data_IF_275645322379
#
_entry.id   IF_275645322379
#
_cell.length_a   1.000
_cell.length_b   1.000
_cell.length_c   1.000
_cell.angle_alpha   90.00
_cell.angle_beta   90.00
_cell.angle_gamma   90.00
#
_symmetry.space_group_name_H-M   'P 1'
#
loop_
_entity.id
_entity.type
_entity.pdbx_description
1 polymer ?
#
# COMPACT_ATOMS: atom_id res chain seq x y z
N UNK A 1 10.72 -10.09 53.79
CA UNK A 1 11.25 -10.19 55.89
C UNK A 1 12.85 -9.85 55.47
N UNK A 2 13.32 -9.14 56.31
CA UNK A 2 14.66 -8.89 56.72
C UNK A 2 14.84 -9.29 57.81
N UNK A 3 15.78 -10.08 58.34
CA UNK A 3 16.28 -10.75 59.74
C UNK A 3 15.96 -10.15 61.09
N UNK A 4 15.19 -8.92 60.71
CA UNK A 4 14.87 -8.26 61.72
C UNK A 4 13.19 -8.59 61.96
N UNK A 5 12.88 -9.39 61.53
CA UNK A 5 11.42 -9.42 60.92
C UNK A 5 10.69 -8.46 60.25
N UNK A 6 11.20 -7.19 59.38
CA UNK A 6 10.50 -6.01 58.49
C UNK A 6 9.88 -6.98 57.67
N UNK A 7 8.85 -6.26 57.23
CA UNK A 7 8.19 -7.27 55.82
C UNK A 7 8.36 -5.86 54.82
N UNK A 8 8.55 -6.15 53.43
CA UNK A 8 8.25 -5.28 52.13
C UNK A 8 7.18 -4.86 51.93
N UNK A 9 6.63 -3.85 51.27
CA UNK A 9 5.68 -3.88 50.71
C UNK A 9 5.11 -5.11 49.69
N UNK A 10 3.81 -4.93 50.13
CA UNK A 10 3.69 -6.57 49.09
C UNK A 10 3.72 -5.99 47.35
N UNK A 11 4.11 -6.45 46.74
CA UNK A 11 3.88 -6.44 45.02
C UNK A 11 2.46 -7.48 44.55
N UNK A 12 2.02 -6.88 43.35
CA UNK A 12 1.46 -7.53 42.75
C UNK A 12 1.03 -7.32 41.42
N UNK A 13 0.68 -8.75 41.05
CA UNK A 13 0.79 -8.52 39.04
C UNK A 13 -0.95 -9.15 39.09
N UNK A 14 -1.12 -8.57 37.73
CA UNK A 14 -2.64 -9.29 37.07
C UNK A 14 -1.61 -10.18 36.23
N UNK A 15 -2.75 -10.82 35.85
CA UNK A 15 -2.78 -12.45 34.91
C UNK A 15 -3.52 -11.90 33.76
N UNK A 16 -2.46 -11.58 32.96
CA UNK A 16 -3.36 -11.40 31.63
C UNK A 16 -3.06 -12.97 30.42
N UNK A 17 -4.39 -13.80 30.45
CA UNK A 17 -4.49 -14.30 29.30
C UNK A 17 -5.72 -14.53 27.97
N UNK A 18 -5.48 -13.14 28.02
CA UNK A 18 -6.48 -12.54 26.81
C UNK A 18 -5.46 -12.58 25.67
N UNK A 19 -5.22 -13.67 24.46
CA UNK A 19 -5.00 -13.38 23.25
C UNK A 19 -5.00 -11.73 22.78
N UNK A 20 -4.22 -10.70 22.53
CA UNK A 20 -4.58 -10.36 21.16
C UNK A 20 -5.21 -10.24 19.51
N UNK A 21 -5.95 -9.50 18.64
CA UNK A 21 -6.32 -9.96 17.51
C UNK A 21 -5.41 -10.05 16.47
N UNK A 22 -5.63 -10.79 15.72
CA UNK A 22 -5.13 -11.41 14.62
C UNK A 22 -4.25 -9.96 14.09
N UNK A 23 -3.04 -9.67 13.78
CA UNK A 23 -3.01 -8.12 12.99
C UNK A 23 -3.85 -8.24 11.36
N UNK A 24 -3.61 -6.88 10.85
CA UNK A 24 -3.51 -6.91 9.56
C UNK A 24 -2.15 -6.70 8.70
N UNK A 25 -2.38 -7.04 7.50
CA UNK A 25 -1.25 -6.91 6.70
C UNK A 25 -1.56 -6.47 5.87
N UNK A 26 -1.09 -5.11 5.33
CA UNK A 26 -1.38 -4.64 3.77
C UNK A 26 -0.83 -4.97 2.68
N UNK A 27 -1.06 -5.10 1.42
CA UNK A 27 -0.56 -5.46 0.41
C UNK A 27 0.96 -4.89 0.06
N UNK A 28 1.54 -5.37 -0.73
CA UNK A 28 3.24 -5.68 -0.18
C UNK A 28 4.29 -5.58 -1.64
N UNK A 29 5.08 -5.07 -2.29
CA UNK A 29 5.75 -5.99 -3.33
C UNK A 29 7.12 -6.44 -2.37
N UNK A 30 7.11 -6.89 -0.92
CA UNK A 30 8.18 -7.48 -0.39
C UNK A 30 9.33 -6.56 0.00
N UNK A 31 9.45 -5.08 -0.30
CA UNK A 31 10.51 -4.07 0.09
C UNK A 31 10.16 -3.25 1.74
N UNK A 32 8.94 -3.68 1.76
CA UNK A 32 8.17 -3.15 3.37
C UNK A 32 7.39 -4.21 3.60
N UNK A 33 6.97 -5.24 4.61
CA UNK A 33 5.81 -5.56 4.97
C UNK A 33 5.16 -4.59 6.09
N UNK A 34 4.29 -3.96 5.78
CA UNK A 34 3.38 -3.05 6.73
C UNK A 34 1.93 -3.84 7.67
N UNK A 35 1.47 -3.07 8.35
CA UNK A 35 -0.19 -2.95 8.44
C UNK A 35 -0.17 -2.81 10.31
N UNK A 36 -1.67 -3.24 10.59
CA UNK A 36 -2.10 -3.03 12.24
C UNK A 36 -1.98 -3.58 12.70
N UNK A 37 -1.71 -3.99 13.88
CA UNK A 37 -2.14 -4.47 14.95
C UNK A 37 -2.70 -3.89 16.84
N UNK A 38 -2.45 -5.04 17.68
CA UNK A 38 -2.81 -4.25 18.96
C UNK A 38 -1.27 -3.40 19.38
N UNK A 39 -1.80 -2.08 19.94
CA UNK A 39 -0.75 -1.50 20.44
C UNK A 39 0.08 -1.87 21.46
N UNK A 40 1.54 -2.09 20.70
CA UNK A 40 2.83 -2.62 22.04
C UNK A 40 2.45 -3.66 21.51
N UNK A 41 2.13 -4.49 20.95
CA UNK A 41 2.16 -6.12 20.62
C UNK A 41 3.45 -6.14 19.31
N UNK A 42 4.30 -7.43 19.60
CA UNK A 42 5.14 -7.97 18.77
C UNK A 42 4.82 -8.50 17.83
N UNK A 43 4.57 -7.96 16.36
CA UNK A 43 4.11 -8.80 15.38
C UNK A 43 5.00 -9.84 14.69
N UNK A 44 5.00 -10.99 14.90
CA UNK A 44 5.98 -11.87 14.42
C UNK A 44 5.63 -12.14 13.25
N UNK A 45 6.89 -12.40 12.10
CA UNK A 45 6.67 -12.87 10.68
C UNK A 45 7.36 -14.19 10.25
N UNK A 46 6.54 -14.56 9.76
CA UNK A 46 7.34 -16.13 8.96
C UNK A 46 7.13 -16.06 7.63
N UNK A 47 7.62 -17.12 6.33
CA UNK A 47 7.37 -17.28 5.38
C UNK A 47 6.23 -18.40 5.40
N UNK A 48 5.98 -18.80 4.08
CA UNK A 48 4.86 -19.81 4.15
C UNK A 48 5.27 -21.28 4.73
N UNK A 49 6.23 -21.30 4.87
CA UNK A 49 7.11 -22.95 5.51
C UNK A 49 7.61 -22.22 6.76
N UNK A 50 6.88 -21.41 7.90
CA UNK A 50 7.31 -20.92 9.11
C UNK A 50 8.64 -20.70 8.96
N UNK A 51 9.57 -20.06 8.31
CA UNK A 51 10.76 -19.56 8.68
C UNK A 51 10.98 -18.10 8.99
N UNK A 52 11.23 -18.20 9.69
CA UNK A 52 11.68 -16.61 10.67
C UNK A 52 11.74 -15.84 9.28
N UNK A 53 10.79 -14.66 8.78
CA UNK A 53 11.26 -13.28 8.21
C UNK A 53 11.83 -12.46 8.96
N UNK A 54 11.27 -12.01 10.56
CA UNK A 54 11.22 -11.20 11.63
C UNK A 54 10.61 -10.39 12.35
N UNK A 55 10.65 -9.88 13.25
CA UNK A 55 9.84 -9.04 14.19
C UNK A 55 9.93 -7.56 14.39
N UNK A 56 8.89 -6.88 14.53
CA UNK A 56 8.61 -5.79 14.52
C UNK A 56 7.37 -5.15 15.61
N UNK A 57 7.50 -4.17 16.74
CA UNK A 57 6.70 -3.86 17.86
C UNK A 57 5.80 -2.67 17.25
N UNK A 58 4.24 -3.22 17.15
CA UNK A 58 3.43 -1.86 16.73
C UNK A 58 3.65 -0.57 17.57
N UNK A 59 3.25 0.61 16.97
CA UNK A 59 3.20 1.68 18.06
C UNK A 59 2.09 2.08 18.85
N UNK A 60 1.71 2.89 19.65
CA UNK A 60 1.00 3.61 20.10
C UNK A 60 -0.20 3.59 19.57
N UNK A 61 -0.60 3.33 17.97
CA UNK A 61 -1.43 3.94 17.14
C UNK A 61 -2.02 2.58 16.26
N UNK A 62 -0.91 1.28 16.74
CA UNK A 62 -1.26 0.36 16.60
C UNK A 62 -0.43 0.08 14.73
N UNK A 63 -0.01 0.80 14.51
CA UNK A 63 0.76 0.68 13.48
C UNK A 63 1.93 0.11 13.53
N UNK A 64 2.49 -0.76 12.55
CA UNK A 64 3.52 -1.68 12.63
C UNK A 64 4.32 -1.51 10.79
N UNK A 65 5.88 -1.13 10.78
CA UNK A 65 5.96 -1.78 9.91
C UNK A 65 7.65 -2.44 9.79
N UNK A 66 8.02 -3.53 9.15
CA UNK A 66 9.14 -3.80 8.73
C UNK A 66 9.79 -4.01 7.19
N UNK A 67 10.92 -4.08 7.29
CA UNK A 67 11.78 -3.97 5.85
C UNK A 67 13.04 -4.80 6.63
N UNK A 68 12.61 -6.23 5.36
CA UNK A 68 13.48 -7.27 5.15
C UNK A 68 15.13 -6.73 4.77
N UNK A 69 15.99 -7.01 5.24
CA UNK A 69 17.40 -7.23 4.74
C UNK A 69 17.79 -7.60 3.23
N UNK A 70 16.63 -8.38 2.45
CA UNK A 70 16.37 -8.36 0.95
C UNK A 70 15.03 -8.30 1.24
N UNK A 71 14.97 -7.58 -0.18
CA UNK A 71 13.32 -7.61 -0.49
C UNK A 71 12.59 -9.18 -0.72
N UNK A 72 11.55 -9.68 -0.19
CA UNK A 72 11.03 -10.69 -0.44
C UNK A 72 10.13 -10.74 -1.68
N UNK A 73 10.94 -12.18 -2.46
CA UNK A 73 10.43 -12.15 -4.06
C UNK A 73 9.16 -12.69 -4.20
N UNK A 74 8.39 -12.26 -5.02
CA UNK A 74 7.19 -12.44 -5.45
C UNK A 74 6.54 -14.16 -5.80
N UNK A 75 5.36 -13.91 -5.12
CA UNK A 75 4.69 -15.10 -4.46
C UNK A 75 5.12 -15.32 -2.94
N UNK A 76 5.99 -14.80 -2.21
CA UNK A 76 6.57 -15.20 -1.20
C UNK A 76 5.36 -15.16 -0.40
N UNK A 77 4.59 -16.22 0.27
CA UNK A 77 3.39 -16.30 1.48
C UNK A 77 4.05 -15.39 2.90
N UNK A 78 3.51 -14.39 3.41
CA UNK A 78 4.18 -13.92 4.54
C UNK A 78 2.98 -14.17 5.84
N UNK A 79 3.25 -14.71 6.50
CA UNK A 79 2.20 -14.93 8.00
C UNK A 79 3.05 -14.20 9.12
N UNK A 80 1.76 -13.54 10.11
CA UNK A 80 2.34 -12.38 10.72
C UNK A 80 0.99 -13.04 11.93
N UNK A 81 1.55 -13.19 13.11
CA UNK A 81 0.96 -13.52 14.94
C UNK A 81 1.52 -11.95 15.66
N UNK A 82 0.50 -11.37 16.32
CA UNK A 82 0.54 -10.45 17.22
C UNK A 82 0.78 -11.14 18.57
N UNK A 83 1.93 -10.59 19.52
CA UNK A 83 2.02 -11.17 20.75
C UNK A 83 1.68 -10.12 21.93
N UNK A 84 1.21 -10.34 22.56
CA UNK A 84 0.51 -9.15 23.91
C UNK A 84 2.23 -9.25 24.96
N UNK A 85 2.07 -8.40 25.96
CA UNK A 85 3.55 -8.06 27.21
C UNK A 85 3.65 -9.37 27.66
N UNK A 86 2.18 -10.22 27.97
CA UNK A 86 2.18 -11.09 29.00
C UNK A 86 2.60 -11.96 28.12
N UNK A 87 2.54 -12.53 26.66
CA UNK A 87 2.98 -13.52 26.06
C UNK A 87 1.93 -14.48 25.22
N UNK A 88 0.75 -13.84 25.16
CA UNK A 88 -0.64 -14.53 24.64
C UNK A 88 -0.42 -14.12 23.01
N UNK A 89 -0.90 -15.27 22.28
CA UNK A 89 -0.52 -14.67 20.65
C UNK A 89 -2.08 -15.22 19.95
N UNK A 90 -1.81 -14.52 19.04
CA UNK A 90 -2.82 -13.64 17.74
C UNK A 90 -3.32 -15.06 17.05
N UNK A 91 -4.13 -15.88 16.59
CA UNK A 91 -4.14 -16.64 15.11
C UNK A 91 -3.69 -15.61 13.94
N UNK A 92 -2.77 -16.56 13.11
CA UNK A 92 -1.92 -15.87 12.02
C UNK A 92 -3.19 -15.10 11.23
N UNK A 93 -2.37 -14.04 10.67
CA UNK A 93 -3.12 -13.16 9.48
C UNK A 93 -2.14 -14.19 8.20
N UNK A 94 -2.26 -13.38 6.94
CA UNK A 94 -0.99 -14.33 5.82
C UNK A 94 -1.42 -13.13 4.69
N UNK A 95 -0.77 -12.47 3.87
CA UNK A 95 -0.53 -12.17 2.74
C UNK A 95 0.34 -12.48 1.59
N UNK A 96 0.16 -12.21 0.35
CA UNK A 96 0.82 -13.03 -0.77
C UNK A 96 1.89 -11.63 -1.38
N UNK A 97 3.53 -11.60 -1.28
CA UNK A 97 3.90 -10.74 -1.75
C UNK A 97 3.65 -10.63 -3.77
N UNK A 98 3.70 -9.25 -3.93
CA UNK A 98 3.36 -8.94 -5.94
C UNK A 98 4.51 -8.17 -5.44
N UNK A 99 5.38 -8.28 -6.69
CA UNK A 99 6.70 -7.66 -6.75
C UNK A 99 6.46 -7.60 -8.65
N UNK A 100 5.01 -7.53 -9.14
CA UNK A 100 5.21 -7.27 -10.01
C UNK A 100 4.93 -6.48 -11.02
N UNK A 101 5.13 -5.49 -11.71
CA UNK A 101 4.57 -4.12 -11.84
C UNK A 101 3.15 -4.40 -12.90
N UNK A 102 2.17 -3.61 -12.67
CA UNK A 102 1.21 -3.56 -13.84
C UNK A 102 1.72 -2.97 -14.97
N UNK A 103 0.97 -3.23 -15.97
CA UNK A 103 0.64 -2.98 -17.57
C UNK A 103 0.50 -0.99 -17.45
N UNK A 104 1.56 -0.38 -18.39
CA UNK A 104 1.64 0.61 -18.89
C UNK A 104 -0.13 1.31 -19.21
N UNK A 105 -0.83 2.07 -18.89
CA UNK A 105 -1.73 2.40 -19.03
C UNK A 105 -1.73 3.06 -19.86
N UNK A 106 -3.22 3.17 -20.70
CA UNK A 106 -3.47 3.46 -21.90
C UNK A 106 -4.56 4.85 -21.39
N UNK A 107 -4.14 5.95 -22.37
CA UNK A 107 -4.76 7.32 -22.44
C UNK A 107 -5.49 7.74 -23.56
N UNK A 108 -6.84 7.67 -23.59
CA UNK A 108 -7.31 8.05 -24.92
C UNK A 108 -7.07 9.50 -24.99
N UNK A 109 -6.89 9.91 -26.08
CA UNK A 109 -7.21 11.29 -26.81
C UNK A 109 -7.98 12.41 -26.20
N UNK A 110 -7.61 13.10 -25.52
CA UNK A 110 -8.24 14.34 -24.37
C UNK A 110 -8.26 15.44 -25.46
N UNK A 111 -9.48 16.32 -25.31
CA UNK A 111 -9.03 17.88 -25.46
C UNK A 111 -9.12 18.73 -23.99
N UNK A 112 -8.38 18.10 -23.12
CA UNK A 112 -8.14 18.62 -21.74
C UNK A 112 -9.28 18.75 -21.15
N UNK A 113 -10.45 18.73 -21.36
CA UNK A 113 -11.18 18.66 -20.43
C UNK A 113 -11.45 17.59 -19.42
N UNK A 114 -11.24 16.69 -20.00
CA UNK A 114 -11.28 15.29 -19.07
C UNK A 114 -10.11 14.08 -20.34
N UNK A 115 -9.94 13.62 -18.89
CA UNK A 115 -8.48 12.72 -19.15
C UNK A 115 -9.55 11.06 -18.83
N UNK A 116 -9.17 10.04 -19.79
CA UNK A 116 -9.77 8.82 -19.88
C UNK A 116 -8.91 7.91 -20.14
N UNK A 117 -8.80 6.42 -19.81
CA UNK A 117 -8.60 5.30 -20.48
C UNK A 117 -8.43 4.28 -19.55
N UNK A 118 -7.62 3.46 -20.06
CA UNK A 118 -7.58 2.00 -19.09
C UNK A 118 -6.33 1.65 -18.91
N UNK A 119 -6.65 0.84 -17.27
CA UNK A 119 -5.36 0.55 -16.76
C UNK A 119 -5.61 -1.25 -16.14
N UNK A 120 -4.87 -1.30 -15.45
CA UNK A 120 -5.23 -2.79 -14.43
C UNK A 120 -6.49 -2.51 -13.26
N UNK A 121 -7.04 -3.23 -13.31
CA UNK A 121 -8.30 -2.95 -12.14
C UNK A 121 -7.62 -2.15 -10.89
N UNK A 122 -8.36 -1.72 -10.29
CA UNK A 122 -7.95 -1.93 -9.50
C UNK A 122 -6.25 -0.76 -8.81
N UNK A 123 -5.64 -0.49 -10.18
CA UNK A 123 -4.83 0.33 -9.78
C UNK A 123 -4.59 1.55 -10.14
N UNK A 124 -3.86 2.78 -9.00
CA UNK A 124 -4.08 3.60 -9.20
C UNK A 124 -3.44 4.70 -10.54
N UNK A 125 -4.20 5.34 -11.03
CA UNK A 125 -3.25 6.06 -12.15
C UNK A 125 -2.83 7.61 -12.26
N UNK A 126 -1.55 8.02 -11.86
CA UNK A 126 -0.82 9.30 -11.66
C UNK A 126 -0.73 9.62 -13.08
N UNK A 127 -0.94 11.09 -12.92
CA UNK A 127 -0.80 11.69 -13.84
C UNK A 127 -0.07 13.13 -13.85
N UNK A 128 0.65 13.14 -14.95
CA UNK A 128 1.91 14.45 -14.83
C UNK A 128 2.08 14.74 -15.62
N UNK A 129 1.97 16.37 -16.08
CA UNK A 129 3.05 17.08 -17.26
C UNK A 129 4.16 16.73 -17.94
N UNK A 130 4.55 17.12 -19.21
CA UNK A 130 5.80 17.11 -19.59
C UNK A 130 6.58 17.55 -19.49
N UNK A 131 6.37 18.30 -18.12
CA UNK A 131 7.60 18.21 -17.00
C UNK A 131 7.39 17.25 -15.88
N UNK A 132 7.14 16.77 -15.23
CA UNK A 132 6.58 15.82 -14.16
C UNK A 132 6.21 16.23 -13.37
N UNK A 133 4.99 17.72 -13.66
CA UNK A 133 4.50 18.57 -12.23
C UNK A 133 3.38 17.90 -12.22
N UNK A 134 2.80 17.15 -10.83
CA UNK A 134 1.50 16.43 -10.84
C UNK A 134 0.02 17.39 -11.73
N UNK A 135 -0.81 16.65 -12.33
CA UNK A 135 -2.05 16.79 -12.77
C UNK A 135 -3.40 16.67 -11.85
N UNK A 136 -2.81 15.37 -11.59
CA UNK A 136 -3.69 14.36 -10.36
C UNK A 136 -3.33 12.50 -10.63
N UNK A 137 -4.73 12.09 -10.12
CA UNK A 137 -4.88 10.74 -9.77
C UNK A 137 -6.27 10.49 -9.99
N UNK A 138 -6.63 9.28 -10.84
CA UNK A 138 -7.77 8.69 -10.82
C UNK A 138 -7.27 6.84 -10.46
N UNK A 139 -8.49 6.10 -10.10
CA UNK A 139 -8.12 4.34 -9.32
C UNK A 139 -8.85 3.95 -10.96
N UNK A 140 -8.53 2.64 -11.43
CA UNK A 140 -9.16 2.13 -12.68
C UNK A 140 -10.45 1.18 -11.81
N UNK A 141 -11.61 1.21 -12.20
CA UNK A 141 -12.22 0.69 -12.01
C UNK A 141 -12.16 -1.28 -12.45
N UNK A 142 -13.33 -2.25 -11.76
CA UNK A 142 -12.81 -3.44 -12.01
C UNK A 142 -13.06 -3.92 -13.36
N UNK A 143 -13.40 -2.82 -14.33
CA UNK A 143 -13.85 -3.20 -15.48
C UNK A 143 -12.20 -2.68 -16.31
N UNK A 144 -11.10 -2.34 -15.48
CA UNK A 144 -9.82 -1.30 -15.87
C UNK A 144 -10.27 0.14 -16.63
N UNK A 145 -11.49 0.60 -16.44
CA UNK A 145 -11.47 2.10 -16.87
C UNK A 145 -11.68 3.31 -15.80
N UNK A 146 -10.45 4.53 -15.81
CA UNK A 146 -10.25 5.59 -15.74
C UNK A 146 -10.79 6.45 -15.76
N UNK A 147 -11.21 7.49 -14.79
CA UNK A 147 -11.39 8.55 -15.43
C UNK A 147 -10.94 9.90 -14.13
N UNK A 148 -10.30 11.56 -15.10
CA UNK A 148 -9.73 12.35 -14.15
C UNK A 148 -10.41 13.89 -14.92
N UNK A 149 -10.94 14.66 -14.13
CA UNK A 149 -11.23 15.83 -14.59
C UNK A 149 -10.25 16.73 -14.14
N UNK A 150 -9.55 17.68 -14.61
CA UNK A 150 -9.20 18.57 -14.11
C UNK A 150 -9.46 19.36 -13.16
N UNK A 151 -9.26 20.39 -12.58
CA UNK A 151 -10.18 21.71 -12.17
C UNK A 151 -10.50 22.74 -12.93
N UNK A 152 -9.18 22.83 -14.14
CA UNK A 152 -8.78 23.83 -15.37
C UNK A 152 -8.82 22.78 -16.35
N UNK A 153 -9.88 23.30 -17.38
CA UNK A 153 -9.18 21.82 -18.34
C UNK A 153 -7.62 22.42 -18.79
N UNK A 154 -7.14 21.30 -19.53
CA UNK A 154 -5.26 21.36 -19.91
C UNK A 154 -5.35 22.54 -21.16
N UNK A 155 -4.57 22.87 -21.17
CA UNK A 155 -4.20 24.36 -23.05
C UNK A 155 -3.74 22.82 -23.90
N UNK A 156 -4.15 23.22 -25.16
CA UNK A 156 -3.30 22.12 -26.38
C UNK A 156 -2.47 22.67 -26.35
N UNK A 157 -1.59 21.25 -26.66
CA UNK A 157 -0.12 20.73 -26.78
C UNK A 157 0.20 20.36 -25.64
N UNK A 158 -0.64 20.48 -23.98
CA UNK A 158 -0.13 19.78 -23.14
C UNK A 158 0.33 18.71 -23.15
N UNK A 159 1.25 17.80 -22.74
CA UNK A 159 1.64 16.18 -22.61
C UNK A 159 1.17 16.02 -21.47
N UNK A 160 0.66 14.92 -21.39
CA UNK A 160 -0.04 14.22 -20.13
C UNK A 160 0.69 12.46 -20.30
N UNK A 161 1.88 12.47 -19.19
CA UNK A 161 2.16 11.02 -18.84
C UNK A 161 1.08 10.57 -17.65
N UNK A 162 0.83 8.95 -17.68
CA UNK A 162 0.80 8.29 -16.80
C UNK A 162 1.00 7.27 -16.55
N UNK A 163 1.39 7.13 -15.25
CA UNK A 163 1.56 5.56 -14.76
C UNK A 163 0.81 4.77 -14.28
N UNK A 164 0.60 3.64 -13.99
CA UNK A 164 -0.13 2.88 -13.46
C UNK A 164 0.36 1.93 -11.83
N UNK A 165 0.09 1.97 -10.75
CA UNK A 165 0.55 1.57 -9.54
C UNK A 165 -0.39 1.17 -8.97
N UNK A 166 -0.13 -0.43 -8.58
CA UNK A 166 -0.78 -1.09 -8.04
C UNK A 166 -1.22 -1.27 -6.46
N UNK A 167 -2.00 -1.66 -5.95
CA UNK A 167 -2.19 -1.73 -4.23
C UNK A 167 -0.60 -2.39 -3.66
N UNK A 168 0.14 -3.22 -4.52
CA UNK A 168 1.78 -3.58 -3.94
C UNK A 168 2.32 -2.25 -3.45
N UNK A 169 1.84 -1.68 -4.50
CA UNK A 169 3.17 -0.38 -4.60
C UNK A 169 3.99 -0.30 -6.04
N UNK A 170 3.73 -1.50 -6.98
CA UNK A 170 4.77 -1.43 -7.79
C UNK A 170 3.83 -0.52 -8.81
N UNK A 171 4.80 -0.03 -10.05
CA UNK A 171 4.36 1.55 -10.80
C UNK A 171 4.87 0.56 -12.11
N UNK A 172 4.50 0.86 -13.30
CA UNK A 172 4.20 0.66 -14.30
C UNK A 172 5.19 1.65 -15.28
N UNK A 173 5.56 0.79 -16.56
CA UNK A 173 6.09 1.84 -17.55
C UNK A 173 5.13 3.21 -18.10
N UNK A 174 5.64 4.61 -18.37
CA UNK A 174 4.98 5.40 -18.33
C UNK A 174 4.11 5.20 -19.72
N UNK A 175 3.00 5.98 -19.91
CA UNK A 175 2.17 5.94 -21.37
C UNK A 175 2.39 8.06 -21.26
N UNK A 176 1.98 8.15 -22.68
CA UNK A 176 1.66 9.61 -23.27
C UNK A 176 0.74 9.88 -23.86
N UNK A 177 0.14 11.15 -23.94
CA UNK A 177 -0.62 11.34 -24.48
C UNK A 177 -0.53 13.18 -24.59
N UNK A 178 -1.02 14.04 -25.98
CA UNK A 178 -0.96 15.10 -26.31
C UNK A 178 -2.35 15.76 -26.14
N UNK A 179 -2.56 16.74 -25.62
CA UNK A 179 -3.81 17.48 -25.35
C UNK A 179 -4.19 18.28 -26.72
N UNK A 180 -4.87 17.95 -27.42
CA UNK A 180 -5.53 18.60 -28.64
C UNK A 180 -7.01 19.20 -28.41
N UNK A 181 -6.75 20.40 -28.28
CA UNK A 181 -8.24 21.43 -28.18
C UNK A 181 -8.55 21.96 -29.01
N UNK A 182 -8.04 21.98 -30.37
CA UNK A 182 -8.34 22.43 -31.62
C UNK A 182 -9.68 21.57 -32.18
N UNK A 183 -10.79 22.62 -32.68
CA UNK A 183 -11.72 21.99 -33.16
C UNK A 183 -11.13 22.33 -34.58
N UNK A 184 -12.04 20.70 -35.07
CA UNK A 184 -11.57 20.72 -36.86
C UNK A 184 -12.31 21.93 -37.79
N UNK A 185 -12.03 21.71 -38.82
CA UNK A 185 -12.17 22.97 -39.78
C UNK A 185 -13.91 22.65 -40.14
N UNK A 186 -14.77 23.89 -40.57
CA UNK A 186 -15.85 23.53 -41.14
C UNK A 186 -16.16 22.91 -42.39
N UNK A 187 -17.09 22.05 -42.28
CA UNK A 187 -16.87 21.04 -43.68
C UNK A 187 -17.30 22.41 -44.76
N UNK A 188 -16.52 21.87 -45.78
CA UNK A 188 -16.51 23.11 -47.39
C UNK A 188 -17.98 22.33 -47.86
N UNK A 189 -18.60 23.20 -48.14
CA UNK A 189 -19.59 22.64 -49.21
C UNK A 189 -19.32 22.61 -50.85
#
# INVERSE_FOLDING_TARGET
QDAAGNNSSPTSATVDSLAPAAPVIDPSNGSVIAGTAEAGATVILTDGNGNPIGQVTADGSGNWSFTPGTPLSNGTVVNAVAQDAAGNTSGPASTTVDSVAPAAPVIDPSNGSVIAGTAEAGATVILTDGGGNPIGQATADGSGNWTFTPSTPLANGTVINAVAQDPAGNTSGPASVTVDAIAPPAPTR
#
